data_IF_301123387139
#
_entry.id   IF_301123387139
#
_cell.length_a   1.000
_cell.length_b   1.000
_cell.length_c   1.000
_cell.angle_alpha   90.00
_cell.angle_beta   90.00
_cell.angle_gamma   90.00
#
_symmetry.space_group_name_H-M   'P 1'
#
loop_
_entity.id
_entity.type
_entity.pdbx_description
1 polymer ?
#
# COMPACT_ATOMS: atom_id res chain seq x y z
N UNK A 1 -7.26 25.36 -10.14
CA UNK A 1 -7.14 23.80 -10.86
C UNK A 1 -9.25 23.87 -11.17
N UNK A 2 -8.67 24.16 -12.75
CA UNK A 2 -10.46 23.54 -13.54
C UNK A 2 -10.56 22.05 -13.18
N UNK A 3 -11.72 22.19 -12.16
CA UNK A 3 -12.49 20.79 -12.15
C UNK A 3 -12.34 20.07 -13.75
N UNK A 4 -11.77 19.22 -13.63
CA UNK A 4 -11.55 18.00 -14.78
C UNK A 4 -12.76 17.01 -14.92
N UNK A 5 -13.77 18.36 -16.22
CA UNK A 5 -15.09 17.51 -15.83
C UNK A 5 -15.11 16.32 -16.30
N UNK A 6 -15.26 15.22 -15.32
CA UNK A 6 -15.75 13.82 -15.66
C UNK A 6 -16.76 13.15 -16.49
N UNK A 7 -16.44 12.91 -17.52
CA UNK A 7 -17.45 11.94 -18.47
C UNK A 7 -18.52 10.95 -18.02
N UNK A 8 -19.70 11.14 -18.47
CA UNK A 8 -20.90 10.06 -17.84
C UNK A 8 -19.64 8.38 -18.37
N UNK A 9 -18.94 7.88 -19.26
CA UNK A 9 -18.14 7.11 -19.60
C UNK A 9 -17.52 6.98 -17.96
N UNK A 10 -16.68 7.76 -17.59
CA UNK A 10 -15.61 7.48 -16.41
C UNK A 10 -16.44 7.41 -15.33
N UNK A 11 -17.84 7.59 -14.98
CA UNK A 11 -18.88 7.44 -13.77
C UNK A 11 -19.43 6.45 -14.20
N UNK A 12 -19.32 5.34 -15.24
CA UNK A 12 -20.14 3.69 -15.34
C UNK A 12 -18.83 2.95 -15.36
N UNK A 13 -17.63 3.47 -15.79
CA UNK A 13 -16.63 2.40 -15.05
C UNK A 13 -16.02 2.24 -13.54
N UNK A 14 -16.11 3.39 -12.98
CA UNK A 14 -16.01 3.69 -11.30
C UNK A 14 -17.26 2.81 -10.90
N UNK A 15 -18.27 2.73 -11.09
CA UNK A 15 -19.71 1.82 -10.93
C UNK A 15 -19.39 0.64 -11.27
N UNK A 16 -19.13 0.40 -12.25
CA UNK A 16 -18.83 -1.10 -12.90
C UNK A 16 -17.57 -1.86 -11.94
N UNK A 17 -16.66 -1.15 -11.71
CA UNK A 17 -15.54 -1.39 -10.69
C UNK A 17 -15.91 -1.91 -9.23
N UNK A 18 -16.90 -0.68 -8.43
CA UNK A 18 -17.21 -1.41 -7.53
C UNK A 18 -18.13 -2.42 -7.27
N UNK A 19 -18.86 -2.70 -8.15
CA UNK A 19 -20.02 -3.74 -8.38
C UNK A 19 -19.08 -4.98 -8.73
N UNK A 20 -18.38 -5.42 -10.19
CA UNK A 20 -17.46 -5.86 -9.77
C UNK A 20 -16.49 -6.72 -8.96
N UNK A 21 -16.21 -5.61 -8.03
CA UNK A 21 -15.03 -5.95 -7.07
C UNK A 21 -16.45 -6.73 -5.77
N UNK A 22 -17.95 -6.23 -5.66
CA UNK A 22 -18.77 -6.52 -4.98
C UNK A 22 -18.91 -8.36 -5.08
N UNK A 23 -19.33 -8.26 -6.63
CA UNK A 23 -19.86 -9.83 -7.19
C UNK A 23 -18.60 -10.74 -7.34
N UNK A 24 -17.32 -10.46 -7.23
CA UNK A 24 -15.74 -11.32 -6.83
C UNK A 24 -16.03 -11.54 -5.65
N UNK A 25 -15.97 -10.41 -4.60
CA UNK A 25 -16.15 -10.73 -2.87
C UNK A 25 -17.61 -11.98 -2.44
N UNK A 26 -18.69 -11.65 -3.14
CA UNK A 26 -19.69 -12.66 -2.78
C UNK A 26 -19.57 -13.59 -3.71
N UNK A 27 -19.15 -14.13 -4.80
CA UNK A 27 -18.86 -15.06 -5.02
C UNK A 27 -18.03 -16.27 -4.62
N UNK A 28 -16.84 -15.41 -4.58
CA UNK A 28 -15.31 -16.14 -3.71
C UNK A 28 -16.10 -16.85 -2.45
N UNK A 29 -16.55 -15.48 -1.64
CA UNK A 29 -17.11 -15.92 -0.50
C UNK A 29 -18.04 -17.19 -0.29
N UNK A 30 -18.99 -17.44 -1.32
CA UNK A 30 -19.82 -18.78 -1.51
C UNK A 30 -19.19 -19.59 -2.02
N UNK A 31 -17.73 -19.68 -2.32
CA UNK A 31 -16.69 -21.17 -2.59
C UNK A 31 -16.42 -21.18 -1.10
N UNK A 32 -15.58 -20.06 -0.01
CA UNK A 32 -15.02 -20.40 0.68
C UNK A 32 -15.38 -21.42 2.16
N UNK A 33 -14.38 -22.03 2.43
CA UNK A 33 -15.10 -23.02 3.69
C UNK A 33 -14.77 -22.04 5.32
N UNK A 34 -16.47 -21.75 5.47
CA UNK A 34 -16.43 -20.84 7.13
C UNK A 34 -16.37 -21.66 8.40
N UNK A 35 -16.20 -22.64 8.24
CA UNK A 35 -17.08 -23.11 9.28
C UNK A 35 -15.91 -23.83 10.43
N UNK A 36 -14.55 -23.37 9.52
CA UNK A 36 -13.32 -23.97 10.47
C UNK A 36 -12.57 -21.51 10.48
N UNK A 37 -12.13 -21.60 11.90
CA UNK A 37 -10.97 -20.49 11.84
C UNK A 37 -9.97 -20.53 11.14
N UNK A 38 -8.73 -21.75 10.96
CA UNK A 38 -8.67 -22.18 9.78
C UNK A 38 -8.57 -21.42 8.52
N UNK A 39 -10.00 -22.15 8.08
CA UNK A 39 -10.54 -21.86 6.84
C UNK A 39 -10.91 -20.17 6.99
N UNK A 40 -11.15 -19.67 7.56
CA UNK A 40 -11.60 -17.91 8.10
C UNK A 40 -10.10 -17.26 7.70
N UNK A 41 -9.09 -17.79 8.69
CA UNK A 41 -8.11 -16.86 8.67
C UNK A 41 -6.71 -17.06 7.85
N UNK A 42 -7.05 -18.45 7.52
CA UNK A 42 -5.16 -19.07 6.78
C UNK A 42 -5.62 -19.42 5.25
N UNK A 43 -7.26 -19.30 4.60
CA UNK A 43 -7.64 -19.63 3.78
C UNK A 43 -7.17 -21.40 3.44
N UNK A 44 -7.03 -22.36 4.51
CA UNK A 44 -6.90 -23.57 4.52
C UNK A 44 -5.42 -23.69 3.60
N UNK A 45 -4.51 -23.12 3.83
CA UNK A 45 -2.97 -23.01 3.56
C UNK A 45 -3.19 -23.56 1.68
N UNK A 46 -4.49 -23.32 0.98
CA UNK A 46 -4.30 -23.28 -0.23
C UNK A 46 -4.04 -22.64 -1.63
N UNK A 47 -3.54 -20.91 -1.19
CA UNK A 47 -3.41 -20.32 -2.19
C UNK A 47 -2.42 -20.41 -2.93
N UNK A 48 -2.44 -20.01 -4.39
CA UNK A 48 -1.32 -20.03 -5.20
C UNK A 48 -0.27 -18.84 -4.99
N UNK A 49 0.66 -18.64 -5.18
CA UNK A 49 1.95 -18.21 -5.46
C UNK A 49 1.65 -16.69 -5.99
N UNK A 50 0.75 -16.76 -7.42
CA UNK A 50 0.70 -15.09 -7.65
C UNK A 50 -0.34 -14.54 -6.52
N UNK A 51 -1.82 -14.84 -6.57
CA UNK A 51 -2.58 -14.79 -5.73
C UNK A 51 -2.07 -13.78 -4.28
N UNK A 52 -0.82 -14.53 -3.87
CA UNK A 52 -0.24 -14.11 -2.68
C UNK A 52 0.49 -13.17 -2.93
N UNK A 53 1.38 -13.28 -4.13
CA UNK A 53 2.32 -11.77 -4.19
C UNK A 53 1.43 -10.54 -4.74
N UNK A 54 0.47 -10.62 -5.44
CA UNK A 54 -0.77 -9.91 -5.44
C UNK A 54 -1.52 -9.21 -4.50
N UNK A 55 -1.44 -9.88 -3.07
CA UNK A 55 -2.42 -9.33 -2.24
C UNK A 55 -1.15 -8.69 -1.32
N UNK A 56 0.20 -9.22 -1.41
CA UNK A 56 1.59 -9.11 -0.73
C UNK A 56 1.43 -7.21 -1.20
N UNK A 57 1.22 -7.16 -2.61
CA UNK A 57 1.93 -6.08 -3.59
C UNK A 57 0.46 -4.47 -2.86
N UNK A 58 -1.20 -5.28 -2.91
CA UNK A 58 -2.07 -4.36 -2.69
C UNK A 58 -1.94 -3.89 -1.42
N UNK A 59 -1.47 -5.03 -0.31
CA UNK A 59 -1.88 -4.34 1.20
C UNK A 59 -0.51 -3.29 1.51
N UNK A 60 0.95 -3.45 0.56
CA UNK A 60 1.53 -2.29 0.33
C UNK A 60 1.21 -0.91 -0.15
N UNK A 61 0.63 -0.94 -1.62
CA UNK A 61 0.51 -0.06 -2.16
C UNK A 61 -1.43 0.48 -2.42
N UNK A 62 -1.31 1.37 -0.81
CA UNK A 62 -2.74 2.05 -0.59
C UNK A 62 -3.05 3.36 -1.30
N UNK A 63 -4.12 3.78 -0.96
CA UNK A 63 -4.45 5.21 -1.26
C UNK A 63 -3.27 5.87 -0.68
N UNK A 64 -2.71 5.83 0.67
CA UNK A 64 -2.44 7.02 1.61
C UNK A 64 -0.90 6.38 0.56
N UNK A 65 -0.19 5.59 0.08
CA UNK A 65 0.77 5.46 -0.69
C UNK A 65 0.81 6.03 -2.27
N UNK A 66 -0.20 6.27 -2.66
CA UNK A 66 -0.31 7.10 -4.43
C UNK A 66 -0.47 8.52 -3.72
N UNK A 67 -1.06 9.03 -2.71
CA UNK A 67 -0.73 11.04 -2.78
C UNK A 67 0.34 10.58 -2.18
N UNK A 68 1.02 10.20 -1.05
CA UNK A 68 1.92 10.36 0.18
C UNK A 68 3.64 10.08 -0.94
N UNK A 69 3.39 9.24 -2.07
CA UNK A 69 4.71 8.95 -2.70
C UNK A 69 4.51 9.85 -3.67
N UNK A 70 3.52 10.29 -4.53
CA UNK A 70 3.26 11.07 -5.66
C UNK A 70 3.84 12.65 -5.47
N UNK A 71 3.30 13.11 -4.17
CA UNK A 71 3.37 14.17 -3.35
C UNK A 71 4.71 14.46 -3.32
N UNK A 72 4.98 13.39 -2.40
CA UNK A 72 6.79 12.70 -1.95
C UNK A 72 7.82 13.72 -2.98
N UNK A 73 7.30 12.66 -3.91
CA UNK A 73 8.20 12.93 -5.66
C UNK A 73 7.83 14.37 -6.17
N UNK A 74 6.75 14.69 -6.02
CA UNK A 74 6.64 15.78 -6.91
C UNK A 74 7.31 17.26 -5.98
N UNK A 75 7.60 17.04 -4.18
CA UNK A 75 8.03 17.86 -3.44
C UNK A 75 9.83 17.63 -3.34
N UNK A 76 10.01 16.68 -3.83
CA UNK A 76 11.37 16.14 -2.76
C UNK A 76 12.06 15.44 -4.37
N UNK A 77 11.64 15.19 -5.31
CA UNK A 77 11.83 14.58 -6.60
C UNK A 77 11.87 13.05 -6.36
N UNK A 78 13.08 12.22 -7.11
CA UNK A 78 13.05 10.95 -7.07
C UNK A 78 13.56 9.98 -6.50
N UNK A 79 14.23 10.53 -5.36
CA UNK A 79 14.90 9.85 -4.25
C UNK A 79 13.82 9.04 -3.24
N UNK A 80 12.20 9.64 -3.36
CA UNK A 80 11.26 8.82 -3.19
C UNK A 80 11.42 7.55 -3.58
N UNK A 81 11.68 6.67 -4.59
CA UNK A 81 12.03 5.51 -5.14
C UNK A 81 12.72 4.54 -4.31
N UNK A 82 13.79 4.90 -3.11
CA UNK A 82 14.66 4.34 -2.23
C UNK A 82 13.39 3.20 -1.43
N UNK A 83 12.08 3.95 -0.91
CA UNK A 83 11.22 3.34 -0.33
C UNK A 83 11.19 1.79 -0.92
N UNK A 84 10.60 1.63 -2.25
CA UNK A 84 10.65 0.77 -2.98
C UNK A 84 11.65 -0.32 -3.01
N UNK A 85 12.66 0.19 -3.64
CA UNK A 85 13.64 -0.32 -3.69
C UNK A 85 14.53 -1.09 -2.73
N UNK A 86 14.72 -0.47 -1.37
CA UNK A 86 14.43 -1.42 -0.23
C UNK A 86 13.39 -1.76 0.29
N UNK A 87 12.27 -1.84 -0.12
CA UNK A 87 11.58 -2.85 -0.20
C UNK A 87 11.01 -4.29 -0.33
N UNK A 88 11.97 -4.11 -1.67
CA UNK A 88 12.96 -5.21 -2.18
C UNK A 88 13.80 -6.73 -1.58
N UNK A 89 14.32 -5.81 -0.49
CA UNK A 89 15.53 -6.17 0.28
C UNK A 89 14.12 -7.12 1.59
N UNK A 90 13.40 -6.17 2.06
CA UNK A 90 12.45 -5.83 3.02
C UNK A 90 11.95 -7.41 2.67
N UNK A 91 10.90 -7.47 1.53
CA UNK A 91 10.62 -8.59 1.06
C UNK A 91 11.49 -10.32 0.88
N UNK A 92 12.07 -9.90 0.93
CA UNK A 92 13.22 -11.11 0.15
C UNK A 92 14.00 -11.70 2.07
N UNK A 93 14.28 -10.96 3.00
CA UNK A 93 13.98 -11.41 3.92
C UNK A 93 13.05 -11.47 4.82
N UNK A 94 11.72 -11.21 4.69
CA UNK A 94 11.00 -12.06 5.09
C UNK A 94 10.56 -13.42 4.67
N UNK A 95 10.73 -13.21 3.06
CA UNK A 95 10.51 -14.46 2.47
C UNK A 95 11.59 -15.47 2.68
N UNK A 96 12.96 -15.06 2.95
CA UNK A 96 13.90 -16.37 3.18
C UNK A 96 14.71 -16.52 4.91
N UNK A 97 14.24 -15.66 5.50
CA UNK A 97 14.70 -15.80 6.84
C UNK A 97 13.42 -15.37 7.66
N UNK A 98 12.34 -14.77 7.76
CA UNK A 98 11.32 -14.87 8.36
C UNK A 98 10.10 -15.80 8.49
N UNK A 99 10.21 -16.07 7.17
CA UNK A 99 8.91 -17.14 6.62
C UNK A 99 8.96 -18.54 6.83
N UNK A 100 10.55 -19.00 7.02
CA UNK A 100 10.99 -20.60 7.34
C UNK A 100 10.66 -20.78 8.85
N UNK A 101 11.30 -19.40 9.78
CA UNK A 101 11.84 -19.45 10.98
C UNK A 101 10.15 -19.83 11.62
N UNK A 102 8.84 -18.59 11.28
CA UNK A 102 7.87 -19.02 11.96
C UNK A 102 6.80 -20.72 11.26
N UNK A 103 7.07 -20.75 10.14
CA UNK A 103 7.09 -22.01 9.84
C UNK A 103 7.95 -23.16 10.72
N UNK A 104 8.93 -23.44 10.61
CA UNK A 104 9.24 -24.49 11.99
C UNK A 104 8.91 -23.90 13.03
N UNK A 105 8.98 -22.75 13.91
CA UNK A 105 8.11 -22.65 15.17
C UNK A 105 6.51 -23.15 14.89
N UNK A 106 6.16 -22.95 13.83
CA UNK A 106 4.61 -23.81 13.92
C UNK A 106 3.76 -22.27 14.56
N UNK A 107 4.00 -21.35 13.99
CA UNK A 107 3.13 -20.09 14.52
C UNK A 107 2.58 -19.16 14.14
N UNK A 108 1.67 -18.80 14.17
CA UNK A 108 0.69 -18.03 12.81
C UNK A 108 0.61 -16.29 13.04
N UNK A 109 1.09 -15.61 14.06
CA UNK A 109 1.64 -14.23 14.07
C UNK A 109 2.90 -13.92 15.28
N UNK A 110 3.17 -12.85 14.72
CA UNK A 110 4.33 -12.43 15.41
C UNK A 110 4.63 -12.21 16.80
N UNK A 111 3.26 -11.72 17.33
CA UNK A 111 3.09 -12.07 18.96
C UNK A 111 3.30 -13.26 19.44
N UNK A 112 2.83 -14.56 18.90
CA UNK A 112 3.11 -15.46 19.43
C UNK A 112 4.70 -16.28 19.40
N UNK A 113 5.68 -16.23 17.70
CA UNK A 113 6.49 -16.09 18.20
C UNK A 113 7.57 -15.47 19.13
N UNK A 114 7.10 -14.24 19.43
CA UNK A 114 7.92 -13.65 20.34
C UNK A 114 7.68 -14.30 22.10
N UNK A 115 6.06 -14.39 22.11
CA UNK A 115 5.89 -15.60 23.26
C UNK A 115 6.73 -16.85 23.13
N UNK A 116 6.52 -17.32 22.30
CA UNK A 116 7.24 -19.02 22.29
C UNK A 116 8.80 -18.90 22.53
N UNK A 117 9.56 -17.62 21.75
CA UNK A 117 11.37 -17.05 22.21
C UNK A 117 11.17 -16.88 23.33
N UNK A 118 10.77 -15.69 23.82
CA UNK A 118 11.00 -14.94 25.46
C UNK A 118 10.36 -15.48 26.60
N UNK A 119 9.46 -16.41 26.16
CA UNK A 119 8.31 -17.39 27.73
C UNK A 119 7.36 -16.58 27.84
N UNK A 120 7.23 -15.23 27.88
CA UNK A 120 6.22 -14.40 28.18
C UNK A 120 4.86 -13.69 27.87
N UNK A 121 4.02 -14.55 28.51
CA UNK A 121 2.71 -14.39 27.56
C UNK A 121 2.41 -12.70 27.87
N UNK A 122 2.54 -11.80 28.71
CA UNK A 122 2.54 -10.65 29.10
C UNK A 122 2.98 -9.46 27.47
N UNK A 123 4.38 -10.05 26.65
CA UNK A 123 4.80 -10.00 25.80
C UNK A 123 3.86 -10.10 24.72
N UNK A 124 3.15 -11.09 24.44
CA UNK A 124 2.21 -11.14 23.10
C UNK A 124 1.05 -10.43 23.13
N UNK A 125 0.33 -10.24 24.65
CA UNK A 125 -0.38 -8.86 24.73
C UNK A 125 -0.08 -7.56 24.68
N UNK A 126 0.83 -7.28 24.83
CA UNK A 126 1.40 -6.22 24.74
C UNK A 126 1.79 -5.62 23.24
N UNK A 127 2.43 -6.85 22.63
CA UNK A 127 3.07 -6.58 20.81
C UNK A 127 1.20 -6.63 20.25
N UNK A 128 0.49 -7.94 20.85
CA UNK A 128 -1.00 -7.64 19.92
C UNK A 128 -1.91 -6.20 20.21
N UNK A 129 -1.73 -5.64 20.94
CA UNK A 129 -2.11 -4.69 21.45
C UNK A 129 -1.67 -3.50 20.78
N UNK A 130 -0.41 -3.29 20.82
CA UNK A 130 0.10 -2.22 19.93
C UNK A 130 -0.04 -2.30 18.70
N UNK A 131 -0.20 -3.50 18.20
CA UNK A 131 -0.60 -3.44 16.40
C UNK A 131 -2.03 -3.25 16.34
N UNK A 132 -2.60 -4.04 17.18
CA UNK A 132 -4.43 -3.55 16.99
C UNK A 132 -4.31 -2.05 16.90
N UNK A 133 -3.80 -1.36 18.13
CA UNK A 133 -4.00 0.13 18.32
C UNK A 133 -3.23 0.86 16.66
N UNK A 134 -2.30 0.20 16.18
CA UNK A 134 -1.54 1.19 15.34
C UNK A 134 -2.68 0.46 13.88
N UNK A 135 -3.22 -0.57 13.66
CA UNK A 135 -3.71 -1.01 12.60
C UNK A 135 -5.25 0.23 12.27
N UNK A 136 -5.66 0.28 13.81
CA UNK A 136 -7.23 1.04 13.98
C UNK A 136 -6.95 2.70 13.86
N UNK A 137 -6.01 3.37 14.80
CA UNK A 137 -5.80 4.17 14.96
C UNK A 137 -5.18 5.13 14.15
N UNK A 138 -4.20 4.24 13.24
CA UNK A 138 -2.93 5.06 12.41
C UNK A 138 -3.22 4.60 10.60
N UNK A 139 -3.21 3.16 10.80
CA UNK A 139 -3.16 2.63 9.07
C UNK A 139 -4.22 3.04 8.16
N UNK A 140 -5.50 2.15 9.04
CA UNK A 140 -6.76 1.99 8.36
C UNK A 140 -7.31 3.61 8.26
N UNK A 141 -7.37 4.58 9.01
CA UNK A 141 -8.08 6.06 8.82
C UNK A 141 -7.06 6.60 7.75
N UNK A 142 -5.36 6.73 7.77
CA UNK A 142 -4.85 7.42 7.33
C UNK A 142 -5.62 7.13 5.11
N UNK A 143 -5.51 5.80 5.03
CA UNK A 143 -5.96 4.26 4.17
C UNK A 143 -7.05 5.45 3.36
N UNK A 144 -7.88 5.41 4.52
CA UNK A 144 -9.45 5.99 3.82
C UNK A 144 -9.92 7.30 3.87
N UNK A 145 -9.08 7.98 4.38
CA UNK A 145 -9.02 9.40 4.56
C UNK A 145 -8.65 9.29 3.08
N UNK A 146 -7.33 9.28 2.72
CA UNK A 146 -6.21 9.25 1.32
C UNK A 146 -7.47 9.24 0.56
N UNK A 147 -7.66 8.15 0.54
CA UNK A 147 -8.91 7.63 -1.12
C UNK A 147 -9.83 8.30 -0.65
N UNK A 148 -10.89 8.93 0.52
CA UNK A 148 -12.09 9.95 0.39
C UNK A 148 -11.39 11.40 -0.33
N UNK A 149 -10.27 11.80 -0.02
CA UNK A 149 -9.58 13.26 -1.07
C UNK A 149 -9.57 12.74 -2.20
N UNK A 150 -9.17 11.73 -2.20
CA UNK A 150 -8.86 11.55 -4.48
C UNK A 150 -10.41 11.78 -4.49
N UNK A 151 -11.79 11.39 -3.83
CA UNK A 151 -12.60 10.99 -4.39
C UNK A 151 -13.66 12.43 -4.63
N UNK A 152 -13.35 13.24 -3.24
CA UNK A 152 -13.60 14.43 -3.58
C UNK A 152 -12.86 15.56 -4.47
N UNK A 153 -11.34 15.36 -4.50
CA UNK A 153 -10.67 15.90 -5.74
C UNK A 153 -11.23 15.48 -7.41
N UNK A 154 -11.54 14.10 -7.39
CA UNK A 154 -12.15 13.53 -8.80
C UNK A 154 -13.56 13.65 -9.18
N UNK A 155 -14.62 13.25 -7.89
CA UNK A 155 -15.82 13.22 -8.19
C UNK A 155 -16.65 14.54 -7.75
N UNK A 156 -16.26 15.79 -6.89
CA UNK A 156 -16.49 17.09 -6.33
C UNK A 156 -17.68 16.39 -5.06
N UNK A 157 -17.43 15.14 -4.86
CA UNK A 157 -18.21 14.78 -4.09
C UNK A 157 -17.92 14.79 -2.34
N UNK A 158 -19.07 14.83 -1.40
CA UNK A 158 -18.57 14.67 0.10
C UNK A 158 -17.46 13.65 0.50
N UNK A 159 -16.42 14.02 0.96
CA UNK A 159 -15.47 12.84 1.24
C UNK A 159 -16.05 11.97 2.25
N UNK A 160 -16.76 12.61 3.47
CA UNK A 160 -17.32 11.70 3.73
C UNK A 160 -18.59 10.64 3.89
N UNK A 161 -19.07 11.09 2.73
CA UNK A 161 -19.95 10.12 2.15
C UNK A 161 -19.62 8.54 1.14
N UNK A 162 -18.47 9.26 0.35
CA UNK A 162 -17.55 8.22 -0.18
C UNK A 162 -16.90 7.27 0.45
N UNK A 163 -15.76 8.05 1.73
CA UNK A 163 -15.57 7.14 3.32
C UNK A 163 -16.11 5.96 3.85
N UNK A 164 -17.93 6.37 3.65
CA UNK A 164 -18.56 5.15 4.46
C UNK A 164 -19.26 4.55 3.52
N UNK A 165 -19.19 4.47 2.18
CA UNK A 165 -19.55 3.41 1.24
C UNK A 165 -18.95 2.58 0.53
N UNK A 166 -17.36 2.85 0.43
CA UNK A 166 -16.19 2.05 0.92
C UNK A 166 -16.03 1.57 1.93
N UNK A 167 -16.12 2.11 3.27
CA UNK A 167 -16.13 1.25 4.63
C UNK A 167 -17.38 0.10 4.52
N UNK A 168 -18.32 0.59 4.61
CA UNK A 168 -19.46 -0.79 4.78
C UNK A 168 -19.43 -1.46 3.85
N UNK A 169 -19.37 -1.41 2.09
CA UNK A 169 -18.87 -2.28 0.98
C UNK A 169 -17.51 -3.41 1.67
N UNK A 170 -16.00 -2.60 1.97
CA UNK A 170 -15.52 -3.51 2.57
C UNK A 170 -16.23 -4.19 3.78
N UNK A 171 -16.55 -3.66 4.84
CA UNK A 171 -17.03 -4.65 5.94
C UNK A 171 -17.76 -5.69 5.41
N UNK A 172 -18.80 -5.56 4.60
CA UNK A 172 -19.63 -6.64 3.93
C UNK A 172 -19.04 -7.90 3.23
N UNK A 173 -17.97 -7.37 2.33
CA UNK A 173 -16.86 -8.19 1.54
C UNK A 173 -16.31 -9.25 2.93
N UNK A 174 -15.81 -8.74 3.53
CA UNK A 174 -14.43 -9.00 4.37
C UNK A 174 -15.02 -9.94 5.72
N UNK A 175 -16.66 -9.34 5.98
CA UNK A 175 -16.92 -10.02 7.63
C UNK A 175 -17.45 -11.32 7.06
N UNK A 176 -17.74 -11.20 5.08
CA UNK A 176 -19.03 -12.63 4.52
C UNK A 176 -17.69 -13.57 4.46
N UNK A 177 -16.68 -13.22 3.70
CA UNK A 177 -15.65 -13.25 3.10
C UNK A 177 -14.42 -13.91 3.50
N UNK A 178 -14.07 -14.16 4.48
CA UNK A 178 -12.77 -13.79 5.44
C UNK A 178 -11.84 -14.10 4.47
N UNK A 179 -10.01 -14.49 4.90
CA UNK A 179 -8.83 -14.59 3.99
C UNK A 179 -9.14 -14.66 2.53
N UNK A 180 -9.65 -15.57 2.55
CA UNK A 180 -9.63 -16.27 1.10
C UNK A 180 -10.23 -14.85 0.24
N UNK A 181 -11.06 -14.36 0.35
CA UNK A 181 -11.88 -13.46 -0.51
C UNK A 181 -11.51 -12.34 0.11
N UNK A 182 -10.67 -11.83 0.50
CA UNK A 182 -9.56 -11.03 0.69
C UNK A 182 -8.87 -11.18 -0.91
N UNK A 183 -8.06 -12.56 -1.10
CA UNK A 183 -7.04 -12.56 -1.49
C UNK A 183 -7.33 -12.18 -2.79
N UNK A 184 -8.62 -13.26 -3.06
CA UNK A 184 -9.27 -12.98 -4.26
C UNK A 184 -9.66 -11.34 -5.03
N UNK A 185 -10.17 -10.65 -4.13
CA UNK A 185 -10.63 -9.76 -4.53
C UNK A 185 -9.04 -8.32 -4.57
N UNK A 186 -7.98 -8.77 -4.28
CA UNK A 186 -7.15 -7.96 -4.07
C UNK A 186 -6.08 -8.77 -5.56
N UNK A 187 -6.11 -9.79 -5.50
CA UNK A 187 -5.50 -9.91 -6.86
C UNK A 187 -6.60 -8.93 -7.84
N UNK A 188 -7.49 -9.38 -8.13
CA UNK A 188 -8.24 -8.43 -9.32
C UNK A 188 -8.08 -6.99 -8.64
N UNK A 189 -7.86 -6.79 -7.99
CA UNK A 189 -7.80 -5.22 -7.36
C UNK A 189 -6.24 -4.49 -8.37
N UNK A 190 -5.17 -5.41 -7.61
CA UNK A 190 -3.70 -5.27 -8.13
C UNK A 190 -3.44 -5.74 -9.85
N UNK A 191 -4.44 -6.53 -10.69
CA UNK A 191 -4.25 -6.35 -11.67
C UNK A 191 -4.64 -4.67 -12.56
N UNK A 192 -5.65 -4.48 -11.49
CA UNK A 192 -6.20 -3.23 -12.27
C UNK A 192 -5.36 -2.12 -11.97
N UNK A 193 -4.56 -2.47 -10.67
CA UNK A 193 -3.90 -1.11 -10.04
C UNK A 193 -2.33 -0.96 -10.95
N UNK A 194 -1.96 -2.11 -11.55
CA UNK A 194 -1.19 -2.38 -12.27
C UNK A 194 -1.16 -1.79 -13.61
N UNK A 195 -2.11 -2.36 -14.49
CA UNK A 195 -2.43 -1.35 -15.95
C UNK A 195 -2.82 -0.13 -15.20
N UNK A 196 -3.36 0.56 -14.47
CA UNK A 196 -3.61 1.70 -14.47
C UNK A 196 -2.47 2.26 -14.55
N UNK A 197 -1.63 2.36 -13.30
CA UNK A 197 -0.29 2.60 -13.40
C UNK A 197 0.73 2.42 -14.58
N UNK A 198 0.74 1.61 -15.06
CA UNK A 198 1.69 1.59 -16.56
C UNK A 198 0.92 2.25 -17.50
N UNK A 199 0.03 2.54 -17.67
CA UNK A 199 -0.98 3.11 -18.79
C UNK A 199 -0.84 4.89 -18.59
N UNK A 200 -0.81 5.21 -16.79
CA UNK A 200 -0.38 6.67 -16.53
C UNK A 200 0.90 6.74 -17.19
N UNK A 201 1.77 5.71 -16.46
CA UNK A 201 2.87 5.94 -16.48
C UNK A 201 3.77 5.99 -18.39
N UNK A 202 3.47 5.62 -19.45
CA UNK A 202 2.98 5.72 -20.88
C UNK A 202 2.61 7.22 -20.99
N UNK A 203 1.46 7.96 -20.55
CA UNK A 203 0.87 8.75 -20.91
C UNK A 203 2.15 9.99 -20.53
N UNK A 204 2.26 9.90 -19.07
CA UNK A 204 3.24 10.99 -18.46
C UNK A 204 5.03 10.87 -19.10
N UNK A 205 5.11 9.59 -19.99
CA UNK A 205 6.45 9.42 -20.98
C UNK A 205 6.46 10.15 -22.34
N UNK A 206 4.95 9.76 -22.86
CA UNK A 206 4.84 10.69 -24.33
C UNK A 206 4.74 12.33 -24.02
N UNK A 207 3.97 12.64 -22.79
CA UNK A 207 4.34 14.11 -22.90
C UNK A 207 5.84 14.75 -22.80
N UNK A 208 6.44 14.11 -21.50
CA UNK A 208 7.94 14.34 -20.85
C UNK A 208 8.79 13.09 -21.88
N UNK A 209 9.28 12.85 -23.43
CA UNK A 209 10.02 11.90 -23.66
C UNK A 209 11.40 11.68 -23.58
N UNK A 210 12.30 12.91 -22.94
CA UNK A 210 13.60 13.01 -22.65
C UNK A 210 13.56 13.26 -21.30
N UNK A 211 14.35 12.81 -20.13
CA UNK A 211 14.79 13.32 -19.22
C UNK A 211 15.07 14.18 -18.85
N UNK A 212 16.01 14.81 -19.93
CA UNK A 212 15.99 16.60 -19.64
C UNK A 212 14.87 17.54 -19.65
N UNK A 213 13.96 17.38 -21.02
CA UNK A 213 12.80 17.81 -20.55
C UNK A 213 11.56 18.08 -19.26
N UNK A 214 11.86 16.36 -18.34
CA UNK A 214 11.62 16.42 -17.31
C UNK A 214 11.79 16.60 -16.60
N UNK A 215 13.38 17.32 -16.57
CA UNK A 215 13.87 18.26 -15.67
C UNK A 215 13.69 19.41 -15.49
N UNK A 216 13.56 20.33 -17.11
CA UNK A 216 12.95 21.60 -17.00
C UNK A 216 11.56 21.67 -16.83
N UNK A 217 10.59 20.80 -16.92
CA UNK A 217 9.16 20.56 -16.93
C UNK A 217 8.77 20.89 -15.24
N UNK A 218 9.56 19.98 -14.76
CA UNK A 218 9.52 19.87 -13.06
C UNK A 218 10.01 21.25 -12.38
N UNK A 219 10.75 21.64 -12.69
CA UNK A 219 11.86 22.78 -12.17
C UNK A 219 10.80 24.63 -12.68
N UNK A 220 10.10 24.57 -13.79
CA UNK A 220 8.99 25.11 -14.01
C UNK A 220 7.70 25.08 -13.51
N UNK A 221 7.47 24.07 -13.75
CA UNK A 221 5.89 23.41 -12.50
C UNK A 221 6.27 23.94 -11.02
N UNK A 222 7.02 24.27 -10.28
CA UNK A 222 7.21 24.56 -8.94
C UNK A 222 7.22 25.93 -9.16
N UNK A 223 7.74 26.70 -9.95
CA UNK A 223 7.96 28.12 -9.99
C UNK A 223 6.45 28.97 -10.67
N UNK A 224 6.03 28.18 -11.10
CA UNK A 224 4.32 28.48 -11.69
C UNK A 224 3.41 28.99 -10.62
N UNK A 225 3.77 27.66 -9.72
CA UNK A 225 2.64 27.67 -8.84
C UNK A 225 3.24 28.16 -7.03
N UNK A 226 4.43 28.97 -7.38
CA UNK A 226 4.54 29.92 -6.11
C UNK A 226 3.33 30.88 -5.79
N UNK A 227 2.64 31.84 -6.70
CA UNK A 227 1.71 32.53 -6.39
C UNK A 227 0.82 32.38 -5.69
N UNK A 228 0.35 30.92 -5.75
CA UNK A 228 -0.89 30.01 -5.22
C UNK A 228 -1.05 29.55 -3.85
N UNK A 229 0.80 29.47 -3.55
CA UNK A 229 1.24 28.66 -2.82
C UNK A 229 2.36 29.48 -1.76
N UNK A 230 2.23 30.71 -1.84
CA UNK A 230 3.33 32.05 -1.09
C UNK A 230 2.79 32.01 0.44
N UNK A 231 2.12 30.78 1.27
CA UNK A 231 2.11 30.81 2.58
C UNK A 231 2.34 29.02 2.70
N UNK A 232 2.88 28.43 2.20
CA UNK A 232 2.84 26.82 2.05
C UNK A 232 4.71 26.39 1.95
N UNK A 233 5.27 25.69 2.85
CA UNK A 233 6.84 25.41 3.00
C UNK A 233 6.54 24.32 1.76
N UNK A 234 6.21 24.64 0.04
CA UNK A 234 7.22 24.36 -0.98
C UNK A 234 8.34 25.06 -1.36
N UNK A 235 8.97 24.17 -1.02
CA UNK A 235 10.86 24.59 -1.12
C UNK A 235 10.87 24.56 -2.53
N UNK A 236 12.13 25.42 -2.68
CA UNK A 236 12.48 25.34 -4.03
C UNK A 236 13.42 24.42 -3.94
N UNK A 237 12.91 23.13 -5.64
CA UNK A 237 13.43 22.11 -6.01
C UNK A 237 14.66 21.86 -5.77
N UNK A 238 15.10 20.73 -4.82
CA UNK A 238 16.60 20.45 -4.53
C UNK A 238 17.26 20.28 -5.93
N UNK A 239 18.81 20.77 -5.51
CA UNK A 239 19.63 20.47 -6.75
C UNK A 239 19.78 19.12 -7.26
N UNK A 240 19.39 18.30 -6.06
CA UNK A 240 19.64 16.99 -5.98
C UNK A 240 18.22 16.12 -6.02
N UNK A 241 17.31 16.92 -6.55
CA UNK A 241 15.81 16.39 -7.29
C UNK A 241 15.76 14.93 -8.29
N UNK A 242 16.90 15.16 -9.00
CA UNK A 242 16.91 13.94 -9.83
C UNK A 242 18.12 13.13 -9.61
N UNK A 243 19.17 13.09 -7.74
CA UNK A 243 19.59 12.11 -7.59
C UNK A 243 19.16 11.07 -6.67
N UNK A 244 19.21 9.99 -6.78
CA UNK A 244 18.76 8.91 -6.20
C UNK A 244 19.76 8.95 -4.47
N UNK A 245 20.86 9.09 -4.65
CA UNK A 245 22.00 9.25 -3.42
C UNK A 245 21.94 10.92 -3.42
N UNK A 246 21.96 11.15 -2.35
CA UNK A 246 22.15 12.43 -1.83
C UNK A 246 23.61 13.14 -0.60
N UNK A 247 23.42 13.52 -0.70
CA UNK A 247 24.69 14.28 -0.05
C UNK A 247 24.21 13.88 1.76
N UNK A 248 25.31 13.67 2.56
CA UNK A 248 24.52 13.89 3.84
C UNK A 248 24.34 15.75 4.30
N UNK A 249 24.41 16.70 4.18
CA UNK A 249 23.97 17.52 4.46
C UNK A 249 22.42 17.59 3.73
N UNK A 250 21.91 17.25 3.05
CA UNK A 250 20.57 16.59 2.31
C UNK A 250 19.51 16.85 3.46
N UNK A 251 18.28 17.92 3.69
CA UNK A 251 17.83 17.34 5.03
C UNK A 251 16.43 16.55 4.69
N UNK A 252 16.41 16.00 3.91
CA UNK A 252 15.34 15.17 3.38
C UNK A 252 15.77 13.47 2.79
N UNK A 253 16.67 13.60 2.15
CA UNK A 253 17.16 12.43 1.80
C UNK A 253 18.86 11.85 2.20
N UNK A 254 19.38 12.33 3.01
CA UNK A 254 20.87 11.93 3.29
C UNK A 254 20.90 10.78 3.25
N UNK A 255 22.21 10.13 2.44
CA UNK A 255 22.43 8.87 1.67
C UNK A 255 22.63 7.78 2.61
N UNK A 256 22.74 8.29 4.42
CA UNK A 256 23.51 7.36 5.34
C UNK A 256 21.70 6.88 5.82
N UNK A 257 20.66 7.86 6.11
CA UNK A 257 19.83 7.82 6.55
C UNK A 257 18.81 7.11 5.58
N UNK A 258 19.24 7.54 4.32
CA UNK A 258 18.44 6.33 3.06
C UNK A 258 18.97 5.15 3.18
N UNK A 259 19.73 4.95 3.11
CA UNK A 259 20.66 3.57 3.37
C UNK A 259 20.25 2.62 4.09
N UNK A 260 20.67 3.25 5.38
CA UNK A 260 20.23 2.33 6.77
C UNK A 260 18.68 2.42 7.80
N UNK A 261 18.66 3.55 7.45
CA UNK A 261 17.01 4.00 7.60
C UNK A 261 15.44 3.51 7.22
N UNK A 262 16.07 3.38 5.99
CA UNK A 262 14.70 3.15 4.99
C UNK A 262 15.02 1.47 4.87
N UNK A 263 16.17 0.89 5.17
CA UNK A 263 16.56 -0.37 5.62
C UNK A 263 15.52 -0.74 6.68
N UNK A 264 16.14 -0.24 7.84
CA UNK A 264 15.62 -0.62 9.19
C UNK A 264 14.08 -0.72 8.90
N UNK A 265 13.28 -0.01 8.50
CA UNK A 265 11.74 0.56 8.24
C UNK A 265 11.29 -0.21 6.93
N UNK A 266 12.02 -0.56 5.95
CA UNK A 266 11.19 -2.08 5.40
C UNK A 266 11.50 -3.32 5.88
N UNK A 267 12.41 -3.69 6.80
CA UNK A 267 12.79 -4.61 7.31
C UNK A 267 11.34 -4.74 8.39
N UNK A 268 11.39 -3.29 9.22
CA UNK A 268 10.09 -3.79 10.17
C UNK A 268 8.87 -3.76 9.60
N UNK A 269 8.34 -3.12 8.21
CA UNK A 269 6.88 -2.90 7.93
C UNK A 269 7.17 -4.67 7.20
N UNK A 270 8.28 -4.80 6.36
CA UNK A 270 7.64 -6.95 5.47
C UNK A 270 7.40 -7.63 6.88
N UNK A 271 8.47 -7.52 7.70
CA UNK A 271 8.68 -8.65 8.90
C UNK A 271 8.02 -8.96 10.12
N UNK A 272 7.65 -7.39 10.14
CA UNK A 272 6.48 -7.20 11.66
C UNK A 272 5.29 -6.97 11.43
N UNK A 273 4.83 -6.71 10.10
CA UNK A 273 3.33 -6.57 10.42
C UNK A 273 2.73 -7.55 10.34
N UNK A 274 1.64 -7.83 10.66
CA UNK A 274 0.91 -8.69 10.86
C UNK A 274 -0.25 -9.57 9.62
N UNK A 275 -0.50 -8.01 8.81
CA UNK A 275 -1.42 -7.88 7.52
C UNK A 275 -0.54 -9.17 6.55
N UNK A 276 0.70 -8.42 6.40
CA UNK A 276 1.47 -8.96 5.42
C UNK A 276 1.83 -10.48 5.38
N UNK A 277 2.53 -10.98 6.89
CA UNK A 277 2.52 -12.25 7.07
C UNK A 277 1.74 -12.95 7.25
N UNK A 278 0.60 -12.83 7.30
CA UNK A 278 -0.65 -13.42 7.80
C UNK A 278 -1.17 -13.85 5.97
N UNK A 279 -0.59 -13.76 4.81
CA UNK A 279 -0.77 -14.16 3.61
C UNK A 279 0.19 -14.73 3.41
N UNK A 280 1.55 -14.63 4.04
CA UNK A 280 2.53 -15.43 3.57
C UNK A 280 2.16 -16.55 4.01
N UNK A 281 1.33 -17.28 5.07
CA UNK A 281 0.87 -17.92 5.77
C UNK A 281 -0.60 -19.01 5.07
N UNK A 282 -0.82 -18.09 4.55
CA UNK A 282 -2.11 -18.63 3.14
C UNK A 282 -1.49 -19.65 1.90
N UNK A 283 -0.13 -19.62 1.91
CA UNK A 283 0.52 -20.27 0.73
C UNK A 283 0.68 -22.02 0.73
N UNK A 284 0.42 -22.87 0.20
CA UNK A 284 0.36 -24.05 -0.33
C UNK A 284 1.08 -24.59 0.52
N UNK A 285 2.52 -24.16 -0.22
CA UNK A 285 3.68 -24.83 -0.16
C UNK A 285 4.99 -23.37 0.41
N UNK A 286 5.37 -23.74 1.25
CA UNK A 286 6.65 -22.23 1.98
C UNK A 286 7.73 -21.74 0.90
N UNK A 287 7.69 -22.78 -0.47
CA UNK A 287 8.43 -22.21 -1.69
C UNK A 287 7.54 -22.34 -3.16
#
# INVERSE_FOLDING_TARGET
>A
MTAATLHTIDYVVLVANFIITLLVGIWSAWRSERSTTVGYFLASASMTWPLIGFSIFMTNIGSSAVIGLSGAAAASGIPVICYELFGVFGILIMGYLFMPLFYEAQVYTNAEYLQKRFGRSRLQIYISAQTLVFQVLHKIPSEIYAGGLIAEAILNWNRFIGIAIVLVMTAVVTIVGGLKTVLVTDFYQGIIMVVGGAILAGIAYSHYPSLELMKTAYSEAIVANKGALANTTCRDPSPWAFHIVRPISDPDYPWLGTLFGILIICVWYFCGNQDLLQRCFSGKNLY
#
